data_IF_841124744583
#
_entry.id   IF_841124744583
#
_cell.length_a   1.000
_cell.length_b   1.000
_cell.length_c   1.000
_cell.angle_alpha   90.00
_cell.angle_beta   90.00
_cell.angle_gamma   90.00
#
_symmetry.space_group_name_H-M   'P 1'
#
loop_
_entity.id
_entity.type
_entity.pdbx_description
1 polymer ?
#
# COMPACT_ATOMS: atom_id res chain seq x y z
N UNK A 1 14.42 -8.12 -15.75
CA UNK A 1 14.20 -9.48 -15.47
C UNK A 1 13.08 -8.86 -14.54
N UNK A 2 12.05 -9.57 -14.47
CA UNK A 2 10.13 -9.74 -14.55
C UNK A 2 10.36 -9.62 -13.09
N UNK A 3 11.41 -10.56 -12.63
CA UNK A 3 11.09 -10.92 -11.06
C UNK A 3 11.86 -9.56 -10.27
N UNK A 4 13.09 -8.77 -10.50
CA UNK A 4 13.22 -7.68 -10.09
C UNK A 4 12.52 -6.68 -10.46
N UNK A 5 11.60 -6.46 -11.27
CA UNK A 5 10.70 -5.31 -10.99
C UNK A 5 9.58 -5.81 -10.03
N UNK A 6 9.36 -6.92 -10.06
CA UNK A 6 8.38 -7.24 -8.93
C UNK A 6 8.93 -6.81 -7.42
N UNK A 7 10.34 -7.41 -7.42
CA UNK A 7 10.67 -6.98 -5.72
C UNK A 7 11.04 -5.76 -5.82
N UNK A 8 11.57 -4.70 -6.82
CA UNK A 8 11.37 -2.97 -6.80
C UNK A 8 9.81 -2.87 -6.60
N UNK A 9 9.35 -3.17 -6.96
CA UNK A 9 7.29 -2.75 -6.93
C UNK A 9 7.42 -2.85 -5.79
N UNK A 10 7.10 -4.28 -4.90
CA UNK A 10 7.01 -4.36 -3.88
C UNK A 10 7.87 -3.33 -2.41
N UNK A 11 8.70 -2.99 -2.96
CA UNK A 11 9.91 -2.53 -1.75
C UNK A 11 9.72 -0.84 -1.95
N UNK A 12 8.82 -0.38 -3.10
CA UNK A 12 8.32 0.87 -3.14
C UNK A 12 7.38 1.02 -2.51
N UNK A 13 6.16 0.32 -2.43
CA UNK A 13 4.63 -0.02 -2.17
C UNK A 13 4.74 -0.09 -0.39
N UNK A 14 5.77 -0.66 0.23
CA UNK A 14 5.50 -0.90 1.71
C UNK A 14 5.45 0.42 2.77
N UNK A 15 4.49 1.05 2.95
CA UNK A 15 4.39 2.05 3.97
C UNK A 15 5.64 2.04 5.37
N UNK A 16 6.45 3.12 5.21
CA UNK A 16 7.00 3.38 6.56
C UNK A 16 6.08 3.68 8.28
N UNK A 17 5.66 4.40 8.18
CA UNK A 17 4.90 5.14 9.00
C UNK A 17 2.72 4.71 9.10
N UNK A 18 2.42 4.52 10.12
CA UNK A 18 1.44 4.89 9.81
C UNK A 18 0.59 5.57 11.20
N UNK A 19 -0.97 5.58 10.83
CA UNK A 19 -1.11 6.10 11.65
C UNK A 19 -2.47 5.21 12.72
N UNK A 20 -2.19 5.17 14.17
CA UNK A 20 -3.02 4.06 15.12
C UNK A 20 -4.12 5.43 15.70
N UNK A 21 -5.04 5.18 16.05
CA UNK A 21 -6.11 5.62 16.41
C UNK A 21 -6.10 5.29 17.59
N UNK A 22 -5.53 6.38 18.80
CA UNK A 22 -5.45 6.27 20.23
C UNK A 22 -6.63 7.24 20.79
N UNK A 23 -7.48 6.26 21.62
CA UNK A 23 -8.56 7.01 22.18
C UNK A 23 -8.13 6.72 23.89
N UNK A 24 -8.71 7.66 25.21
CA UNK A 24 -8.91 7.23 26.33
C UNK A 24 -9.87 8.46 26.83
N UNK A 25 -10.59 8.67 27.31
CA UNK A 25 -11.72 8.75 27.93
C UNK A 25 -12.57 9.64 27.27
N UNK A 26 -13.07 8.81 25.99
CA UNK A 26 -14.38 9.86 24.68
C UNK A 26 -13.48 10.54 24.14
N UNK A 27 -12.46 10.99 23.67
CA UNK A 27 -11.70 11.70 22.96
C UNK A 27 -10.77 10.64 22.04
N UNK A 28 -10.87 11.07 20.70
CA UNK A 28 -9.68 10.14 20.15
C UNK A 28 -8.90 10.71 19.50
N UNK A 29 -7.71 10.09 19.57
CA UNK A 29 -6.60 10.45 18.12
C UNK A 29 -5.79 10.17 17.77
N UNK A 30 -5.24 10.64 16.72
CA UNK A 30 -4.44 10.13 15.69
C UNK A 30 -2.66 9.96 16.44
N UNK A 31 -2.32 8.89 16.63
CA UNK A 31 -1.13 9.27 16.76
C UNK A 31 0.14 8.51 15.90
N UNK A 32 1.28 8.74 15.04
CA UNK A 32 2.44 8.33 14.43
C UNK A 32 2.67 6.82 14.46
N UNK A 33 2.56 6.00 14.35
CA UNK A 33 3.33 4.92 14.80
C UNK A 33 4.29 4.46 13.28
N UNK A 34 5.61 3.63 13.76
CA UNK A 34 6.50 3.34 12.64
C UNK A 34 5.88 1.55 12.62
N UNK A 35 5.55 0.97 11.50
CA UNK A 35 5.14 -0.10 10.44
C UNK A 35 6.27 -1.32 10.79
N UNK A 36 5.78 -2.68 11.20
CA UNK A 36 6.75 -3.31 11.19
C UNK A 36 7.18 -3.88 9.79
N UNK A 37 8.07 -4.92 9.61
CA UNK A 37 8.69 -4.79 8.48
C UNK A 37 7.85 -5.85 7.65
N UNK A 38 7.12 -7.05 8.72
CA UNK A 38 6.25 -8.16 8.23
C UNK A 38 5.06 -7.24 7.56
N UNK A 39 4.61 -6.17 8.23
CA UNK A 39 2.93 -5.45 8.01
C UNK A 39 3.41 -4.53 6.75
N UNK A 40 5.04 -4.08 6.39
CA UNK A 40 5.09 -3.90 4.99
C UNK A 40 5.01 -4.85 3.67
N UNK A 41 5.19 -6.18 3.48
CA UNK A 41 5.64 -7.24 3.16
C UNK A 41 4.25 -8.15 2.82
N UNK A 42 3.95 -8.94 3.39
CA UNK A 42 3.58 -9.89 3.47
C UNK A 42 2.69 -10.54 4.84
N UNK A 43 2.64 -10.47 6.05
CA UNK A 43 1.70 -10.97 7.26
C UNK A 43 0.07 -10.66 7.49
N UNK A 44 -0.31 -11.48 7.18
CA UNK A 44 -2.02 -11.71 7.62
C UNK A 44 -1.29 -12.60 8.94
N UNK A 45 -1.61 -11.50 9.94
CA UNK A 45 -2.55 -12.44 11.57
C UNK A 45 -3.43 -11.24 11.94
N UNK A 46 -4.36 -11.29 12.13
CA UNK A 46 -4.94 -10.48 13.46
C UNK A 46 -6.23 -9.75 12.32
N UNK A 47 -7.29 -10.12 12.74
CA UNK A 47 -8.40 -9.53 11.91
C UNK A 47 -9.00 -8.04 12.24
N UNK A 48 -7.80 -6.58 12.82
CA UNK A 48 -8.09 -5.75 12.49
C UNK A 48 -7.01 -4.83 12.12
N UNK A 49 -7.20 -4.53 10.15
CA UNK A 49 -6.55 -3.32 9.95
C UNK A 49 -5.00 -3.64 8.78
N UNK A 50 -5.42 -3.38 7.79
CA UNK A 50 -4.97 -4.42 6.69
C UNK A 50 -3.28 -3.57 6.18
N UNK A 51 -2.41 -4.05 6.13
CA UNK A 51 -1.35 -3.38 5.43
C UNK A 51 -0.48 -4.75 4.37
N UNK A 52 -0.72 -4.57 3.30
CA UNK A 52 0.15 -5.56 2.87
C UNK A 52 0.28 -4.59 0.57
N UNK A 53 1.53 -4.53 0.54
CA UNK A 53 2.23 -4.03 -0.91
C UNK A 53 1.71 -5.01 -2.09
N UNK A 54 1.42 -6.49 -1.56
CA UNK A 54 1.01 -6.79 -2.78
C UNK A 54 -0.54 -6.82 -2.99
N UNK A 55 -1.42 -6.64 -1.84
CA UNK A 55 -2.71 -6.50 -1.90
C UNK A 55 -2.84 -5.40 -2.34
N UNK A 56 -2.52 -4.09 -2.03
CA UNK A 56 -2.57 -2.74 -2.75
C UNK A 56 -2.40 -3.06 -4.36
N UNK A 57 -1.50 -3.69 -4.59
CA UNK A 57 -1.15 -3.98 -6.53
C UNK A 57 -2.01 -5.10 -7.36
N UNK A 58 -2.50 -6.04 -6.07
CA UNK A 58 -3.68 -6.99 -6.40
C UNK A 58 -4.97 -5.92 -6.70
N UNK A 59 -5.32 -5.30 -5.66
CA UNK A 59 -6.40 -4.46 -6.00
C UNK A 59 -6.68 -3.47 -6.86
N UNK A 60 -5.56 -2.66 -6.91
CA UNK A 60 -5.47 -1.71 -7.49
C UNK A 60 -5.31 -2.55 -9.15
N UNK A 61 -4.90 -3.29 -9.68
CA UNK A 61 -4.79 -3.87 -11.09
C UNK A 61 -6.37 -4.64 -11.34
N UNK A 62 -7.06 -5.26 -9.85
CA UNK A 62 -8.33 -6.16 -9.94
C UNK A 62 -9.69 -4.27 -10.43
N UNK A 63 -9.39 -3.25 -9.84
CA UNK A 63 -10.47 -2.07 -10.21
C UNK A 63 -10.08 -1.53 -11.17
N UNK A 64 -8.88 -1.33 -12.01
CA UNK A 64 -8.39 -0.96 -13.28
C UNK A 64 -8.42 -2.16 -14.39
N UNK A 65 -8.59 -2.96 -14.45
CA UNK A 65 -9.30 -4.43 -14.89
C UNK A 65 -11.19 -4.18 -15.03
N UNK A 66 -11.72 -3.59 -14.17
CA UNK A 66 -12.84 -3.89 -13.89
C UNK A 66 -13.72 -3.11 -14.67
N UNK A 67 -14.48 -3.38 -15.75
CA UNK A 67 -15.08 -2.76 -16.66
C UNK A 67 -13.95 -2.38 -18.00
N UNK A 68 -12.99 -2.86 -18.40
CA UNK A 68 -11.92 -2.39 -18.93
C UNK A 68 -11.47 -3.41 -19.94
N UNK A 69 -11.36 -3.28 -21.19
CA UNK A 69 -10.97 -3.61 -22.03
C UNK A 69 -9.90 -4.59 -21.97
N UNK A 70 -8.43 -4.18 -21.52
CA UNK A 70 -7.33 -4.74 -20.87
C UNK A 70 -7.68 -6.04 -20.30
N UNK A 71 -7.11 -6.98 -19.94
CA UNK A 71 -6.89 -8.43 -19.30
C UNK A 71 -6.48 -7.83 -17.89
N UNK A 72 -6.44 -8.55 -17.19
CA UNK A 72 -5.83 -8.45 -15.63
C UNK A 72 -4.57 -8.34 -15.74
N UNK A 73 -4.18 -9.21 -16.16
CA UNK A 73 -2.11 -9.28 -16.56
C UNK A 73 -1.94 -8.42 -17.48
N UNK A 74 -2.73 -7.33 -18.14
CA UNK A 74 -1.80 -6.51 -18.41
C UNK A 74 -2.16 -4.81 -17.64
N UNK A 75 -2.84 -5.15 -16.85
CA UNK A 75 -3.64 -4.13 -15.66
C UNK A 75 -2.58 -4.40 -14.72
N UNK A 76 -2.33 -5.84 -14.40
CA UNK A 76 -1.28 -6.09 -13.33
C UNK A 76 0.59 -5.70 -13.70
N UNK A 77 0.55 -6.07 -14.90
CA UNK A 77 1.98 -5.53 -15.39
C UNK A 77 2.22 -3.91 -15.26
N UNK A 78 1.25 -3.22 -16.05
CA UNK A 78 1.22 -1.75 -15.88
C UNK A 78 1.39 -1.47 -14.14
N UNK A 79 0.58 -1.94 -13.49
CA UNK A 79 1.07 -1.31 -11.98
C UNK A 79 1.78 -1.97 -11.43
N UNK A 80 2.71 -3.27 -11.47
CA UNK A 80 4.03 -3.76 -11.12
C UNK A 80 4.89 -2.87 -11.54
N UNK A 81 5.32 -2.18 -13.08
CA UNK A 81 5.97 -1.20 -13.74
C UNK A 81 5.64 -0.03 -13.08
N UNK A 82 4.98 0.58 -13.13
CA UNK A 82 4.24 1.91 -12.22
C UNK A 82 4.76 1.86 -10.80
N UNK A 83 4.64 1.03 -9.79
CA UNK A 83 4.99 0.74 -8.62
C UNK A 83 6.61 0.72 -8.40
N UNK A 84 7.27 -0.37 -9.23
CA UNK A 84 8.31 0.26 -9.74
C UNK A 84 9.26 1.19 -9.90
N UNK A 85 8.35 2.35 -10.01
CA UNK A 85 9.38 3.53 -11.00
C UNK A 85 8.98 4.40 -9.60
N UNK A 86 7.95 3.94 -8.77
CA UNK A 86 7.37 4.68 -7.59
C UNK A 86 6.52 6.02 -7.92
N UNK A 87 6.01 5.61 -9.32
CA UNK A 87 5.29 6.53 -10.03
C UNK A 87 3.84 6.66 -9.17
N UNK A 88 3.46 7.88 -9.13
CA UNK A 88 2.08 8.16 -8.08
C UNK A 88 0.74 7.68 -9.01
N UNK A 89 1.00 7.30 -10.55
CA UNK A 89 0.07 6.46 -11.11
C UNK A 89 -0.39 5.34 -10.58
N UNK A 90 0.18 4.75 -9.78
CA UNK A 90 -0.03 3.42 -8.96
C UNK A 90 -0.48 3.58 -7.64
N UNK A 91 -1.99 2.51 -7.76
CA UNK A 91 -2.81 2.55 -6.99
C UNK A 91 -1.99 2.70 -5.55
N UNK A 92 -1.22 1.81 -5.05
CA UNK A 92 -0.52 1.13 -4.42
C UNK A 92 0.42 2.54 -3.99
N UNK A 93 1.26 3.16 -4.56
CA UNK A 93 2.12 3.77 -4.07
C UNK A 93 1.01 5.31 -3.91
N UNK A 94 0.29 5.46 -4.12
CA UNK A 94 -1.15 6.34 -4.15
C UNK A 94 -1.51 6.04 -2.25
N UNK A 95 -1.78 5.06 -2.30
CA UNK A 95 -2.54 4.95 -1.09
C UNK A 95 -1.25 4.64 0.06
N UNK A 96 0.21 4.31 0.18
CA UNK A 96 0.83 4.80 1.11
C UNK A 96 1.38 5.93 1.06
N UNK A 97 1.51 6.85 0.40
CA UNK A 97 1.87 8.23 0.24
C UNK A 97 0.57 9.22 1.23
N UNK A 98 -0.87 8.60 1.26
CA UNK A 98 -1.76 8.71 2.05
C UNK A 98 -1.60 8.32 3.23
N UNK A 99 -1.39 7.75 3.66
CA UNK A 99 -1.16 7.16 5.02
C UNK A 99 0.41 7.59 5.86
N UNK A 100 1.47 8.10 5.16
CA UNK A 100 2.85 8.49 5.11
C UNK A 100 2.49 10.07 5.62
N UNK A 101 1.48 10.76 4.94
CA UNK A 101 1.04 11.99 4.83
C UNK A 101 0.66 12.03 5.93
N UNK A 102 -0.59 11.18 6.39
CA UNK A 102 -1.27 11.66 7.70
C UNK A 102 -0.44 11.07 9.07
N UNK A 103 0.27 10.10 8.80
CA UNK A 103 1.45 10.13 10.10
C UNK A 103 1.80 10.91 10.07
N UNK A 104 2.68 11.77 9.25
CA UNK A 104 3.56 12.72 9.29
C UNK A 104 2.61 13.92 9.92
N UNK A 105 1.58 14.27 9.47
CA UNK A 105 0.76 15.56 10.48
C UNK A 105 0.41 15.15 11.75
N UNK A 106 -0.02 13.82 12.55
CA UNK A 106 0.08 13.74 13.69
C UNK A 106 1.26 13.12 14.18
N UNK A 107 2.46 13.39 14.15
CA UNK A 107 3.91 13.59 15.26
C UNK A 107 3.67 14.34 15.81
#
# INVERSE_FOLDING_TARGET
>A
NPVQVLVHAVINSGPREDSTRIGRAGTVRRQAVDVSPLRRLLRRCDDSGQFQAIWLLCTGAREAAFRNIKTIAECLADELINAAKGSSNSYAIKKKDELERVAKSNR
#
